data_IF_519704141956
#
_entry.id   IF_519704141956
#
_cell.length_a   1.000
_cell.length_b   1.000
_cell.length_c   1.000
_cell.angle_alpha   90.00
_cell.angle_beta   90.00
_cell.angle_gamma   90.00
#
_symmetry.space_group_name_H-M   'P 1'
#
loop_
_entity.id
_entity.type
_entity.pdbx_description
1 polymer ?
#
# COMPACT_ATOMS: atom_id res chain seq x y z
N UNK A 1 7.65 36.07 3.87
CA UNK A 1 8.35 36.56 4.86
C UNK A 1 8.73 35.71 5.55
N UNK A 2 10.44 35.40 5.75
CA UNK A 2 10.94 34.25 6.45
C UNK A 2 10.90 32.47 5.46
N UNK A 3 12.03 32.74 4.66
CA UNK A 3 13.02 32.36 4.87
C UNK A 3 13.24 31.16 5.88
N UNK A 4 13.74 29.88 6.30
CA UNK A 4 14.94 29.37 5.53
C UNK A 4 15.61 28.54 5.81
N UNK A 5 16.01 27.11 4.87
CA UNK A 5 16.67 26.15 5.60
C UNK A 5 17.72 25.74 4.62
N UNK A 6 18.75 26.09 4.61
CA UNK A 6 19.54 26.02 3.44
C UNK A 6 21.14 26.12 3.98
N UNK A 7 22.04 24.82 3.75
CA UNK A 7 23.37 24.30 3.84
C UNK A 7 23.12 23.00 4.47
N UNK A 8 24.11 22.28 4.63
CA UNK A 8 25.30 21.50 3.72
C UNK A 8 26.09 21.22 4.28
N UNK A 9 26.55 20.09 4.76
CA UNK A 9 28.66 19.64 4.82
C UNK A 9 29.07 18.75 4.04
N UNK A 10 29.35 18.74 2.91
CA UNK A 10 30.58 17.81 2.86
C UNK A 10 32.00 17.86 3.34
N UNK A 11 32.09 16.76 3.63
CA UNK A 11 33.72 16.25 3.90
C UNK A 11 33.63 15.00 3.66
N UNK A 12 34.82 14.78 2.55
CA UNK A 12 35.75 14.90 1.78
C UNK A 12 37.05 13.84 2.58
N UNK A 13 37.69 13.71 1.13
CA UNK A 13 39.24 13.17 1.08
C UNK A 13 39.45 12.11 0.28
N UNK A 14 40.16 12.16 -0.78
CA UNK A 14 41.30 12.09 -1.60
C UNK A 14 42.00 13.35 -2.32
N UNK A 15 42.72 13.68 -2.39
CA UNK A 15 43.94 13.02 -2.62
C UNK A 15 45.51 13.17 -2.15
N UNK A 16 46.35 12.39 -2.44
CA UNK A 16 47.79 12.59 -3.11
C UNK A 16 49.00 12.99 -1.71
N UNK A 17 49.65 12.45 -1.78
CA UNK A 17 51.20 12.68 -1.37
C UNK A 17 52.28 11.57 -1.07
N UNK A 18 53.39 11.34 -1.79
CA UNK A 18 54.32 11.88 -2.55
C UNK A 18 55.53 10.95 -3.07
N UNK A 19 55.56 11.10 -4.62
CA UNK A 19 56.79 10.09 -5.23
C UNK A 19 58.16 10.51 -4.23
N UNK A 20 59.06 9.07 -4.51
CA UNK A 20 60.36 9.49 -4.41
C UNK A 20 60.68 8.48 -5.57
N UNK A 21 61.09 9.01 -6.63
CA UNK A 21 62.07 8.60 -7.76
C UNK A 21 63.39 8.76 -7.20
N UNK A 22 64.43 7.97 -6.86
CA UNK A 22 66.06 8.12 -7.05
C UNK A 22 66.06 7.17 -7.95
N UNK A 23 66.33 7.48 -8.91
CA UNK A 23 67.71 6.55 -9.87
C UNK A 23 68.82 7.18 -9.63
N UNK A 24 69.52 6.92 -8.90
CA UNK A 24 71.29 6.42 -8.69
C UNK A 24 71.68 4.92 -9.31
N UNK A 25 72.63 5.65 -10.46
CA UNK A 25 74.03 5.03 -10.61
C UNK A 25 73.86 3.49 -11.02
N UNK A 26 73.66 3.42 -12.83
CA UNK A 26 74.58 2.69 -13.32
C UNK A 26 76.07 2.91 -13.28
N UNK A 27 76.92 2.01 -12.39
CA UNK A 27 78.11 1.67 -12.59
C UNK A 27 78.32 0.12 -11.97
N UNK A 28 78.74 -0.65 -12.73
CA UNK A 28 79.31 -1.78 -12.94
C UNK A 28 80.51 -2.02 -11.41
N UNK A 29 80.43 -2.96 -10.97
CA UNK A 29 81.12 -3.44 -9.90
C UNK A 29 80.91 -5.26 -10.11
N UNK A 30 81.92 -6.47 -10.19
CA UNK A 30 81.48 -7.81 -10.55
C UNK A 30 81.56 -8.33 -9.26
N UNK A 31 80.64 -8.94 -8.46
CA UNK A 31 80.02 -9.63 -7.56
C UNK A 31 80.35 -11.07 -8.16
N UNK A 32 81.57 -11.67 -7.79
CA UNK A 32 82.33 -12.61 -7.51
C UNK A 32 81.24 -13.79 -7.46
N UNK A 33 80.86 -14.73 -8.50
CA UNK A 33 80.70 -16.10 -8.19
C UNK A 33 80.32 -16.55 -7.16
N UNK A 34 79.45 -16.61 -6.16
CA UNK A 34 79.63 -17.00 -4.88
C UNK A 34 78.77 -18.56 -5.18
N UNK A 35 79.68 -19.57 -4.98
CA UNK A 35 79.18 -21.18 -5.33
C UNK A 35 78.50 -20.85 -3.80
N UNK A 36 76.76 -20.98 -4.00
CA UNK A 36 75.69 -21.89 -3.33
C UNK A 36 75.69 -23.14 -3.30
N UNK A 37 77.06 -23.41 -2.37
CA UNK A 37 76.74 -24.67 -2.37
C UNK A 37 75.78 -25.00 -1.21
N UNK A 38 74.51 -25.41 -2.06
CA UNK A 38 73.27 -26.61 -1.11
C UNK A 38 73.08 -25.74 0.19
N UNK A 39 72.36 -24.92 0.23
CA UNK A 39 71.36 -24.08 1.24
C UNK A 39 69.93 -25.28 0.92
N UNK A 40 69.81 -26.44 1.48
CA UNK A 40 68.65 -27.13 1.13
C UNK A 40 67.80 -26.56 2.40
N UNK A 41 66.84 -26.04 2.02
CA UNK A 41 65.46 -25.32 2.97
C UNK A 41 65.15 -27.09 3.38
N UNK A 42 65.11 -27.15 4.69
CA UNK A 42 64.30 -28.14 5.45
C UNK A 42 62.97 -28.69 5.26
N UNK A 43 62.57 -29.43 5.31
CA UNK A 43 61.19 -30.43 4.70
C UNK A 43 60.89 -30.19 5.33
N UNK A 44 59.62 -29.22 5.83
CA UNK A 44 59.13 -28.71 6.36
C UNK A 44 57.21 -29.07 6.34
N UNK A 45 56.50 -29.55 7.09
CA UNK A 45 55.32 -30.43 7.01
C UNK A 45 54.48 -29.71 6.16
N UNK A 46 54.32 -30.55 4.79
CA UNK A 46 53.11 -30.28 3.54
C UNK A 46 51.90 -30.48 3.62
N UNK A 47 51.62 -30.82 4.74
CA UNK A 47 50.11 -31.12 4.89
C UNK A 47 49.34 -30.00 4.72
N UNK A 48 49.12 -28.85 5.16
CA UNK A 48 48.75 -27.58 4.82
C UNK A 48 48.82 -26.78 2.76
N UNK A 49 49.70 -27.48 2.33
CA UNK A 49 49.95 -27.56 0.91
C UNK A 49 48.93 -28.77 -0.13
N UNK A 50 48.91 -29.59 0.64
CA UNK A 50 48.00 -30.48 -0.47
C UNK A 50 46.57 -30.20 -0.13
N UNK A 51 46.32 -30.14 1.06
CA UNK A 51 44.92 -29.73 1.52
C UNK A 51 44.50 -28.56 0.50
N UNK A 52 45.49 -27.36 0.21
CA UNK A 52 45.15 -26.13 -0.38
C UNK A 52 45.07 -26.44 -2.07
N UNK A 53 45.89 -27.12 -2.38
CA UNK A 53 45.51 -27.90 -3.94
C UNK A 53 44.51 -28.83 -4.24
N UNK A 54 43.70 -29.52 -3.13
CA UNK A 54 42.52 -30.30 -3.65
C UNK A 54 41.84 -29.51 -3.79
N UNK A 55 41.64 -28.18 -3.21
CA UNK A 55 40.54 -27.66 -3.32
C UNK A 55 40.79 -26.60 -4.63
N UNK A 56 41.78 -26.59 -5.34
CA UNK A 56 42.08 -25.77 -6.46
C UNK A 56 42.17 -26.76 -7.79
N UNK A 57 42.13 -28.15 -7.47
CA UNK A 57 41.88 -28.83 -8.71
C UNK A 57 40.12 -28.38 -9.48
N UNK A 58 40.40 -28.64 -10.42
CA UNK A 58 39.38 -28.64 -11.09
C UNK A 58 37.67 -29.49 -10.91
N UNK A 59 38.10 -30.40 -10.45
CA UNK A 59 37.04 -31.45 -9.76
C UNK A 59 36.36 -31.12 -8.20
N UNK A 60 37.62 -30.24 -7.87
CA UNK A 60 37.09 -29.47 -6.08
C UNK A 60 36.18 -28.45 -5.92
N UNK A 61 36.92 -27.47 -7.43
CA UNK A 61 36.01 -26.47 -7.74
C UNK A 61 34.45 -26.44 -8.27
N UNK A 62 34.89 -27.85 -9.19
CA UNK A 62 33.06 -28.05 -10.07
C UNK A 62 32.00 -28.32 -8.41
N UNK A 63 32.64 -29.38 -7.39
CA UNK A 63 32.08 -29.33 -6.25
C UNK A 63 31.05 -28.36 -5.19
N UNK A 64 32.10 -27.87 -5.09
CA UNK A 64 32.14 -26.09 -4.49
C UNK A 64 31.06 -25.43 -5.45
N UNK A 65 30.96 -25.55 -6.77
CA UNK A 65 30.31 -24.46 -7.75
C UNK A 65 28.98 -25.19 -7.33
N UNK A 66 28.60 -26.62 -7.87
CA UNK A 66 27.46 -27.44 -7.87
C UNK A 66 26.56 -27.59 -6.18
N UNK A 67 27.66 -27.27 -5.27
CA UNK A 67 26.94 -26.71 -4.06
C UNK A 67 26.01 -25.40 -3.87
N UNK A 68 26.76 -25.17 -4.31
CA UNK A 68 26.30 -23.16 -4.31
C UNK A 68 25.50 -23.03 -5.01
N UNK A 69 25.39 -23.39 -6.22
CA UNK A 69 24.10 -23.63 -7.42
C UNK A 69 23.11 -24.04 -6.45
N UNK A 70 23.35 -25.71 -5.81
CA UNK A 70 22.35 -25.92 -5.17
C UNK A 70 21.75 -25.16 -4.26
N UNK A 71 22.48 -24.67 -3.01
CA UNK A 71 22.08 -23.79 -2.13
C UNK A 71 20.63 -22.20 -2.66
N UNK A 72 21.66 -21.74 -3.74
CA UNK A 72 20.53 -20.83 -4.43
C UNK A 72 19.60 -20.91 -5.06
N UNK A 73 19.41 -22.13 -6.24
CA UNK A 73 18.44 -23.06 -6.25
C UNK A 73 17.07 -22.61 -5.11
N UNK A 74 17.42 -23.67 -4.04
CA UNK A 74 16.46 -23.57 -2.69
C UNK A 74 16.28 -22.14 -2.29
N UNK A 75 16.87 -21.48 -1.77
CA UNK A 75 17.12 -19.95 -1.42
C UNK A 75 16.20 -19.55 -2.37
N UNK A 76 16.78 -19.26 -3.70
CA UNK A 76 15.06 -19.03 -4.78
C UNK A 76 13.62 -19.19 -4.74
N UNK A 77 14.08 -20.74 -4.76
CA UNK A 77 12.92 -21.41 -4.57
C UNK A 77 11.46 -20.83 -3.10
N UNK A 78 12.62 -21.09 -2.02
CA UNK A 78 12.08 -20.24 -0.61
C UNK A 78 11.60 -18.97 -1.02
N UNK A 79 11.86 -17.93 -1.58
CA UNK A 79 11.99 -16.83 -1.78
C UNK A 79 10.41 -16.54 -2.42
N UNK A 80 10.76 -17.20 -3.46
CA UNK A 80 9.02 -17.18 -4.57
C UNK A 80 8.26 -17.88 -3.77
N UNK A 81 8.01 -18.85 -2.82
CA UNK A 81 6.74 -19.21 -2.08
C UNK A 81 6.59 -18.53 -0.69
N UNK A 82 7.62 -17.50 -0.23
CA UNK A 82 6.88 -16.81 0.49
C UNK A 82 6.43 -15.61 0.33
N UNK A 83 7.11 -15.09 -0.87
CA UNK A 83 6.49 -14.35 -2.21
C UNK A 83 5.03 -14.17 -2.35
N UNK A 84 4.94 -15.08 -3.16
CA UNK A 84 3.38 -16.00 -3.36
C UNK A 84 2.23 -15.80 -2.07
N UNK A 85 2.79 -16.71 -1.10
CA UNK A 85 2.38 -16.34 0.26
C UNK A 85 2.22 -15.17 0.89
N UNK A 86 3.00 -13.63 0.54
CA UNK A 86 2.48 -12.64 1.03
C UNK A 86 1.46 -12.27 -0.07
N UNK A 87 1.46 -12.46 -0.81
CA UNK A 87 0.53 -11.61 -2.23
C UNK A 87 -0.84 -12.46 -1.50
N UNK A 88 -1.09 -13.63 -1.63
CA UNK A 88 -2.15 -14.12 -1.10
C UNK A 88 -2.66 -13.80 -0.12
N UNK A 89 -2.06 -13.66 1.06
CA UNK A 89 -2.60 -13.12 2.56
C UNK A 89 -3.09 -11.91 2.41
N UNK A 90 -2.01 -10.65 1.72
CA UNK A 90 -2.50 -9.77 1.52
C UNK A 90 -3.89 -9.47 0.17
N UNK A 91 -4.18 -10.52 -0.66
CA UNK A 91 -5.54 -10.33 -1.32
C UNK A 91 -6.50 -10.70 -0.60
N UNK A 92 -6.33 -11.56 0.62
CA UNK A 92 -7.52 -12.24 1.30
C UNK A 92 -8.05 -11.07 2.31
N UNK A 93 -6.73 -10.34 2.52
CA UNK A 93 -6.92 -9.19 3.21
C UNK A 93 -7.57 -7.61 2.90
N UNK A 94 -7.39 -7.81 1.58
CA UNK A 94 -8.04 -6.64 1.05
C UNK A 94 -9.46 -6.90 0.53
N UNK A 95 -9.83 -7.79 0.16
CA UNK A 95 -11.21 -8.48 -0.10
C UNK A 95 -12.17 -8.76 1.37
N UNK A 96 -11.52 -9.11 2.09
CA UNK A 96 -12.10 -8.86 3.48
C UNK A 96 -12.25 -7.60 3.73
N UNK A 97 -11.57 -6.51 3.40
CA UNK A 97 -12.02 -5.31 3.60
C UNK A 97 -12.97 -4.41 2.93
N UNK A 98 -12.55 -4.93 1.59
CA UNK A 98 -13.93 -4.27 0.66
C UNK A 98 -14.89 -4.92 0.64
N UNK A 99 -15.26 -6.03 1.26
CA UNK A 99 -16.52 -6.64 1.21
C UNK A 99 -17.41 -6.30 2.87
N UNK A 100 -16.00 -5.68 4.08
CA UNK A 100 -16.80 -4.50 5.08
C UNK A 100 -17.30 -3.37 4.69
N UNK A 101 -16.68 -3.33 3.72
CA UNK A 101 -16.92 -1.44 3.39
C UNK A 101 -18.06 -1.80 2.61
N UNK A 102 -18.16 -2.43 1.88
CA UNK A 102 -19.39 -2.33 0.57
C UNK A 102 -20.83 -3.06 1.65
N UNK A 103 -20.69 -3.61 2.33
CA UNK A 103 -22.00 -4.19 3.57
C UNK A 103 -22.12 -2.97 4.44
N UNK A 104 -21.00 -1.65 4.69
CA UNK A 104 -21.02 -0.83 5.56
C UNK A 104 -22.20 -0.01 4.68
N UNK A 105 -21.38 0.45 3.65
CA UNK A 105 -22.21 1.17 2.52
C UNK A 105 -23.73 1.13 2.86
N UNK A 106 -23.73 -0.09 2.43
CA UNK A 106 -25.37 -0.57 1.84
C UNK A 106 -26.29 -0.76 3.01
N UNK A 107 -25.84 -1.02 4.50
CA UNK A 107 -26.33 -0.73 5.34
C UNK A 107 -27.06 0.77 5.63
N UNK A 108 -25.92 1.91 5.36
CA UNK A 108 -26.14 3.41 5.73
C UNK A 108 -27.43 3.78 4.72
N UNK A 109 -26.95 3.42 3.45
CA UNK A 109 -28.01 3.53 2.22
C UNK A 109 -29.33 3.21 2.70
N UNK A 110 -29.65 2.15 3.30
CA UNK A 110 -30.93 1.42 3.72
C UNK A 110 -31.30 2.02 4.59
N UNK A 111 -30.76 2.62 5.51
CA UNK A 111 -30.73 2.90 7.17
C UNK A 111 -31.38 4.44 6.23
N UNK A 112 -30.41 5.16 6.00
CA UNK A 112 -30.75 6.28 4.92
C UNK A 112 -32.11 6.09 4.29
N UNK A 113 -32.74 5.16 2.97
CA UNK A 113 -33.94 5.36 2.54
C UNK A 113 -35.17 5.17 3.85
N UNK A 114 -34.85 4.12 4.81
CA UNK A 114 -35.76 3.93 5.90
C UNK A 114 -36.03 5.39 6.52
N UNK A 115 -35.06 6.34 6.50
CA UNK A 115 -35.96 7.09 7.68
C UNK A 115 -36.36 8.24 6.99
N UNK A 116 -36.11 8.57 5.49
CA UNK A 116 -36.47 9.91 4.43
C UNK A 116 -38.18 8.74 4.14
N UNK A 117 -38.57 7.37 4.03
CA UNK A 117 -39.58 7.04 3.73
C UNK A 117 -40.62 7.00 5.01
N UNK A 118 -39.89 6.60 6.52
CA UNK A 118 -40.30 6.66 7.83
C UNK A 118 -40.68 8.20 8.00
N UNK A 119 -40.48 9.51 7.44
CA UNK A 119 -40.55 10.61 7.13
C UNK A 119 -42.01 10.79 6.66
N UNK A 120 -41.73 10.66 5.54
CA UNK A 120 -42.68 10.57 4.22
C UNK A 120 -44.33 10.03 4.89
N UNK A 121 -44.03 9.06 5.16
CA UNK A 121 -45.31 8.24 5.99
C UNK A 121 -45.64 9.00 7.17
N UNK A 122 -44.89 9.75 8.11
CA UNK A 122 -45.62 10.68 9.35
C UNK A 122 -46.03 11.56 8.84
N UNK A 123 -45.49 12.61 7.73
CA UNK A 123 -46.10 13.61 7.30
C UNK A 123 -47.27 13.40 6.42
N UNK A 124 -47.46 12.51 5.43
CA UNK A 124 -48.52 11.81 5.46
C UNK A 124 -49.55 11.69 6.21
N UNK A 125 -49.22 10.73 6.80
CA UNK A 125 -50.60 10.73 8.31
C UNK A 125 -50.92 12.16 8.78
N UNK A 126 -50.17 12.52 9.10
CA UNK A 126 -50.85 13.76 10.05
C UNK A 126 -51.22 14.80 8.58
N UNK A 127 -50.87 14.82 7.56
CA UNK A 127 -51.71 15.98 6.74
C UNK A 127 -53.46 15.32 6.88
N UNK A 128 -53.26 13.27 6.57
CA UNK A 128 -54.62 13.19 6.38
C UNK A 128 -55.36 13.30 7.75
N UNK A 129 -55.02 13.24 9.19
CA UNK A 129 -55.46 13.65 10.83
C UNK A 129 -55.54 15.05 10.29
N UNK A 130 -54.84 16.13 9.84
CA UNK A 130 -55.60 17.48 9.59
C UNK A 130 -56.63 17.69 8.79
N UNK A 131 -56.55 16.65 7.76
CA UNK A 131 -57.68 16.80 6.69
C UNK A 131 -59.02 16.46 7.26
N UNK A 132 -59.02 15.08 8.08
CA UNK A 132 -60.01 14.53 8.98
C UNK A 132 -60.48 15.08 10.26
N UNK A 133 -59.69 16.02 10.80
CA UNK A 133 -59.82 17.03 11.89
C UNK A 133 -60.89 18.11 11.35
N UNK A 134 -60.24 18.79 10.43
CA UNK A 134 -61.48 19.54 9.55
C UNK A 134 -62.10 19.35 9.52
N UNK A 135 -62.93 18.12 8.42
CA UNK A 135 -63.59 18.19 7.92
C UNK A 135 -64.43 17.70 8.66
N UNK A 136 -64.18 16.98 9.92
CA UNK A 136 -65.07 17.19 10.77
C UNK A 136 -65.79 18.19 11.92
N UNK A 137 -64.62 19.30 12.06
CA UNK A 137 -65.14 20.41 12.42
C UNK A 137 -66.17 21.17 12.56
N UNK A 138 -67.47 21.19 12.98
CA UNK A 138 -68.44 21.75 12.48
C UNK A 138 -68.44 23.50 12.95
N UNK A 139 -68.32 24.37 11.43
CA UNK A 139 -67.71 25.46 11.08
C UNK A 139 -68.88 26.31 11.71
N UNK A 140 -70.21 26.12 12.34
CA UNK A 140 -71.05 27.18 12.31
C UNK A 140 -70.28 26.99 14.10
N UNK A 141 -70.00 26.60 14.74
CA UNK A 141 -69.53 26.53 16.11
C UNK A 141 -68.70 27.29 16.07
N UNK A 142 -67.74 27.93 14.99
CA UNK A 142 -66.82 28.48 14.95
C UNK A 142 -66.55 29.97 14.97
N UNK A 143 -65.94 30.96 15.56
CA UNK A 143 -66.18 32.38 15.73
C UNK A 143 -65.76 33.25 14.21
N UNK A 144 -66.23 34.38 13.75
CA UNK A 144 -66.62 33.97 12.53
C UNK A 144 -65.24 34.21 11.84
N UNK A 145 -64.17 35.02 12.47
CA UNK A 145 -62.80 35.08 12.20
C UNK A 145 -62.01 33.53 11.50
N UNK A 146 -62.40 32.96 12.36
CA UNK A 146 -62.05 31.27 11.44
C UNK A 146 -62.97 30.39 10.51
N UNK A 147 -64.40 30.75 10.74
CA UNK A 147 -65.30 30.54 9.80
C UNK A 147 -64.41 30.80 8.17
N UNK A 148 -64.27 32.29 7.88
CA UNK A 148 -63.73 32.74 6.82
C UNK A 148 -62.11 32.10 6.34
N UNK A 149 -61.32 31.67 7.06
CA UNK A 149 -59.99 31.20 6.38
C UNK A 149 -60.33 29.37 6.48
N UNK A 150 -61.50 29.09 6.75
CA UNK A 150 -61.56 27.69 6.44
C UNK A 150 -62.62 27.91 5.49
N UNK A 151 -63.62 28.71 4.65
CA UNK A 151 -63.64 28.56 3.39
C UNK A 151 -62.67 29.35 2.44
N UNK A 152 -61.66 29.94 2.90
CA UNK A 152 -60.58 30.09 2.35
C UNK A 152 -59.81 29.01 2.09
N UNK A 153 -59.52 27.96 2.68
CA UNK A 153 -58.41 27.06 2.85
C UNK A 153 -59.22 25.37 1.71
N UNK A 154 -60.96 25.61 1.62
CA UNK A 154 -61.19 24.60 0.92
C UNK A 154 -60.79 24.96 -0.39
N UNK A 155 -60.70 26.25 -1.21
CA UNK A 155 -60.41 26.55 -2.49
C UNK A 155 -59.01 26.15 -2.98
N UNK A 156 -57.83 26.20 -1.73
CA UNK A 156 -56.79 25.46 -2.40
C UNK A 156 -56.35 24.37 -2.11
N UNK A 157 -57.10 23.52 -2.20
CA UNK A 157 -57.37 21.76 -2.07
C UNK A 157 -57.80 21.79 -3.58
N UNK A 158 -58.54 22.08 -4.13
CA UNK A 158 -58.99 22.02 -5.62
C UNK A 158 -57.92 21.50 -7.01
N UNK A 159 -56.45 22.08 -6.41
CA UNK A 159 -55.37 21.79 -7.63
C UNK A 159 -54.79 20.46 -6.82
N UNK A 160 -55.14 19.22 -5.84
CA UNK A 160 -54.19 18.43 -5.21
C UNK A 160 -54.54 17.09 -5.33
N UNK A 161 -55.61 17.05 -5.85
CA UNK A 161 -56.09 15.50 -6.52
C UNK A 161 -55.37 15.08 -8.21
N UNK A 162 -54.30 15.15 -7.88
CA UNK A 162 -53.59 14.31 -9.53
C UNK A 162 -54.24 13.78 -10.47
N UNK A 163 -54.15 14.62 -11.70
CA UNK A 163 -54.14 13.82 -12.82
C UNK A 163 -53.31 12.84 -12.92
N UNK A 164 -53.54 11.56 -12.47
CA UNK A 164 -53.76 10.41 -12.66
C UNK A 164 -53.62 10.39 -14.78
N UNK A 165 -53.00 10.65 -15.62
CA UNK A 165 -52.85 10.60 -16.58
C UNK A 165 -51.28 9.30 -16.44
N UNK A 166 -52.37 8.20 -16.97
CA UNK A 166 -51.55 7.14 -16.86
C UNK A 166 -50.85 7.37 -18.40
N UNK A 167 -49.89 7.34 -18.63
CA UNK A 167 -48.84 7.46 -19.86
C UNK A 167 -48.65 6.35 -19.89
N UNK A 168 -49.47 5.30 -20.80
CA UNK A 168 -49.12 4.30 -21.86
C UNK A 168 -47.83 4.94 -22.94
N UNK A 169 -46.70 4.34 -22.63
CA UNK A 169 -45.80 4.49 -24.18
C UNK A 169 -45.68 3.04 -24.34
N UNK A 170 -45.99 2.55 -25.25
CA UNK A 170 -45.44 1.02 -26.12
C UNK A 170 -43.88 1.95 -26.62
#
# INVERSE_FOLDING_TARGET
MNESNKHRSSNGNTPTTHENVVNLGDESMTSTGINFDEVVRPQGRKSCKEKRRRLNDENGVVDVLKKLQCTLKKQNEFNQKELELKIEKDMKQFEMREQTLRKNLELKDTAQKLKIKDQELRERAQKRQEQDHIMNQDISKLIPALQKTYELKEWENDDLFGNDIVSNYY
#
